data_IF_780884788686
#
_entry.id   IF_780884788686
#
_cell.length_a   1.000
_cell.length_b   1.000
_cell.length_c   1.000
_cell.angle_alpha   90.00
_cell.angle_beta   90.00
_cell.angle_gamma   90.00
#
_symmetry.space_group_name_H-M   'P 1'
#
loop_
_entity.id
_entity.type
_entity.pdbx_description
1 polymer ?
#
# COMPACT_ATOMS: atom_id res chain seq x y z
N UNK A 1 -1.78 -15.57 -10.60
CA UNK A 1 -0.57 -15.70 -11.37
C UNK A 1 0.72 -15.66 -9.82
N UNK A 2 0.64 -17.14 -9.68
CA UNK A 2 1.66 -17.58 -9.33
C UNK A 2 2.72 -18.17 -10.21
N UNK A 3 4.06 -18.71 -9.43
CA UNK A 3 5.38 -19.48 -9.95
C UNK A 3 5.99 -18.73 -11.11
N UNK A 4 6.88 -19.35 -11.94
CA UNK A 4 7.50 -18.71 -12.73
C UNK A 4 7.19 -17.55 -13.46
N UNK A 5 5.95 -17.40 -13.96
CA UNK A 5 5.31 -16.06 -14.31
C UNK A 5 4.91 -14.91 -13.31
N UNK A 6 5.24 -15.15 -12.11
CA UNK A 6 4.90 -14.20 -11.07
C UNK A 6 6.32 -14.29 -10.94
N UNK A 7 7.54 -14.81 -11.10
CA UNK A 7 8.96 -14.15 -11.31
C UNK A 7 9.52 -13.11 -12.11
N UNK A 8 8.78 -13.62 -13.18
CA UNK A 8 8.68 -12.66 -14.72
C UNK A 8 8.58 -11.69 -14.50
N UNK A 9 7.00 -11.40 -13.80
CA UNK A 9 6.48 -10.22 -13.71
C UNK A 9 7.28 -9.49 -12.48
N UNK A 10 7.71 -9.85 -11.34
CA UNK A 10 8.51 -9.09 -10.78
C UNK A 10 9.80 -8.54 -10.82
N UNK A 11 10.58 -9.42 -11.53
CA UNK A 11 11.74 -8.86 -12.41
C UNK A 11 11.84 -7.81 -13.09
N UNK A 12 10.37 -7.48 -13.72
CA UNK A 12 10.28 -6.15 -14.58
C UNK A 12 9.31 -5.13 -13.62
N UNK A 13 9.13 -5.20 -12.40
CA UNK A 13 8.66 -4.50 -12.19
C UNK A 13 9.89 -3.69 -10.84
N UNK A 14 10.37 -4.68 -10.25
CA UNK A 14 11.72 -4.32 -8.96
C UNK A 14 12.75 -6.02 -9.21
N UNK A 15 13.79 -5.33 -9.69
CA UNK A 15 15.01 -6.73 -9.84
C UNK A 15 15.69 -7.08 -8.70
N UNK A 16 15.60 -5.81 -7.72
CA UNK A 16 16.09 -6.47 -6.46
C UNK A 16 15.22 -7.26 -5.83
N UNK A 17 14.08 -6.92 -5.46
CA UNK A 17 12.68 -8.03 -4.73
C UNK A 17 12.75 -9.33 -5.52
N UNK A 18 12.91 -9.36 -6.77
CA UNK A 18 12.82 -10.47 -7.95
C UNK A 18 13.87 -11.13 -7.36
N UNK A 19 15.34 -10.77 -7.18
CA UNK A 19 16.73 -11.61 -6.52
C UNK A 19 16.30 -11.99 -5.05
N UNK A 20 15.64 -11.66 -4.34
CA UNK A 20 15.24 -12.04 -3.09
C UNK A 20 14.41 -13.09 -2.84
N UNK A 21 13.41 -13.17 -3.85
CA UNK A 21 12.04 -14.04 -4.24
C UNK A 21 12.83 -15.03 -5.06
N UNK A 22 13.76 -15.55 -5.71
CA UNK A 22 14.58 -16.20 -6.65
C UNK A 22 15.11 -17.26 -5.30
N UNK A 23 16.31 -16.37 -5.13
CA UNK A 23 16.75 -17.00 -4.07
C UNK A 23 16.59 -17.81 -2.94
N UNK A 24 14.84 -17.23 -2.24
CA UNK A 24 14.09 -18.24 -1.72
C UNK A 24 13.15 -19.44 -2.50
N UNK A 25 13.24 -19.49 -3.54
CA UNK A 25 12.28 -20.51 -4.16
C UNK A 25 13.47 -21.10 -4.15
N UNK A 26 14.58 -21.07 -4.66
CA UNK A 26 15.73 -21.96 -5.01
C UNK A 26 16.25 -23.01 -3.91
N UNK A 27 15.80 -22.20 -2.56
CA UNK A 27 15.15 -23.40 -1.38
C UNK A 27 14.19 -23.55 -0.82
N UNK A 28 13.23 -24.37 -1.92
CA UNK A 28 12.18 -24.61 -1.65
C UNK A 28 10.65 -23.56 -1.28
N UNK A 29 10.87 -22.40 -1.46
CA UNK A 29 9.96 -21.22 -1.23
C UNK A 29 9.17 -21.12 -2.19
N UNK A 30 7.69 -21.35 -2.06
CA UNK A 30 6.67 -21.33 -2.76
C UNK A 30 6.44 -19.64 -3.41
N UNK A 31 6.16 -19.40 -4.42
CA UNK A 31 5.74 -18.23 -4.63
C UNK A 31 4.58 -17.78 -4.77
N UNK A 32 3.60 -17.57 -4.27
CA UNK A 32 2.12 -17.04 -3.73
C UNK A 32 1.62 -16.27 -4.55
N UNK A 33 0.79 -15.57 -5.52
CA UNK A 33 0.30 -14.43 -5.59
C UNK A 33 -1.06 -14.09 -4.56
N UNK A 34 -1.31 -13.00 -3.87
CA UNK A 34 -1.71 -12.78 -2.89
C UNK A 34 -2.58 -12.08 -3.44
N UNK A 35 -2.57 -10.85 -4.61
CA UNK A 35 -3.55 -9.90 -5.22
C UNK A 35 -4.38 -10.70 -5.92
N UNK A 36 -5.24 -9.99 -6.49
CA UNK A 36 -6.40 -9.87 -7.76
C UNK A 36 -6.20 -8.93 -8.32
N UNK A 37 -6.04 -9.32 -9.46
CA UNK A 37 -5.81 -8.19 -10.48
C UNK A 37 -7.00 -7.23 -11.25
N UNK A 38 -8.11 -7.51 -11.52
CA UNK A 38 -9.28 -6.75 -11.43
C UNK A 38 -9.02 -6.18 -10.31
N UNK A 39 -9.36 -6.47 -8.92
CA UNK A 39 -9.63 -5.81 -8.05
C UNK A 39 -8.21 -5.01 -8.34
N UNK A 40 -7.34 -4.81 -8.08
CA UNK A 40 -6.14 -3.72 -7.62
C UNK A 40 -5.83 -3.13 -9.13
N UNK A 41 -6.72 -3.04 -10.10
CA UNK A 41 -6.67 -2.28 -11.02
C UNK A 41 -7.45 -1.40 -11.03
N UNK A 42 -8.87 -2.15 -10.78
CA UNK A 42 -10.07 -0.97 -10.07
C UNK A 42 -9.91 -0.20 -9.24
N UNK A 43 -9.55 -0.38 -8.19
CA UNK A 43 -8.83 0.61 -6.83
C UNK A 43 -7.55 1.59 -7.43
N UNK A 44 -6.84 1.07 -8.34
CA UNK A 44 -5.95 2.37 -8.99
C UNK A 44 -6.72 3.29 -9.92
N UNK A 45 -8.00 2.82 -10.23
CA UNK A 45 -8.57 3.58 -11.11
C UNK A 45 -9.38 4.41 -10.41
N UNK A 46 -10.05 4.04 -9.76
CA UNK A 46 -10.57 4.76 -8.03
C UNK A 46 -9.34 5.99 -7.89
N UNK A 47 -8.55 5.45 -7.35
CA UNK A 47 -7.26 5.80 -6.44
C UNK A 47 -6.99 7.17 -7.76
N UNK A 48 -6.88 6.98 -9.12
CA UNK A 48 -6.57 8.06 -9.98
C UNK A 48 -8.12 9.15 -10.14
N UNK A 49 -8.94 9.06 -10.42
CA UNK A 49 -9.70 9.35 -10.48
C UNK A 49 -10.28 10.71 -9.01
N UNK A 50 -9.52 9.93 -8.03
CA UNK A 50 -9.50 11.24 -6.82
C UNK A 50 -8.11 11.90 -7.44
N UNK A 51 -6.83 11.72 -7.51
CA UNK A 51 -5.92 12.47 -7.84
C UNK A 51 -5.85 13.59 -8.74
N UNK A 52 -7.08 13.11 -10.06
CA UNK A 52 -7.21 14.23 -10.84
C UNK A 52 -8.50 15.52 -10.33
N UNK A 53 -8.81 15.14 -9.35
CA UNK A 53 -9.58 16.02 -8.36
C UNK A 53 -10.59 16.55 -9.39
N UNK A 54 -11.76 17.03 -8.58
CA UNK A 54 -13.50 17.34 -8.27
C UNK A 54 -13.99 18.92 -8.15
N UNK A 55 -14.64 19.43 -9.37
CA UNK A 55 -15.05 20.85 -8.97
C UNK A 55 -16.37 20.76 -8.32
N UNK A 56 -16.92 19.60 -7.81
CA UNK A 56 -18.08 19.16 -6.93
C UNK A 56 -17.87 18.64 -5.80
N UNK A 57 -18.50 18.93 -4.66
CA UNK A 57 -18.36 17.72 -3.63
C UNK A 57 -19.11 16.52 -3.99
N UNK A 58 -20.29 16.59 -4.22
CA UNK A 58 -21.14 15.77 -4.26
C UNK A 58 -20.44 14.32 -5.39
N UNK A 59 -20.14 14.54 -6.40
CA UNK A 59 -19.05 13.91 -7.36
C UNK A 59 -18.05 13.11 -6.38
N UNK A 60 -16.82 14.20 -6.08
CA UNK A 60 -16.40 13.58 -5.49
C UNK A 60 -16.59 13.01 -3.89
N UNK A 61 -17.37 12.93 -3.32
CA UNK A 61 -18.03 12.27 -2.31
C UNK A 61 -18.02 10.58 -2.73
N UNK A 62 -19.09 10.76 -4.15
CA UNK A 62 -19.54 9.14 -4.71
C UNK A 62 -17.96 8.34 -4.96
N UNK A 63 -16.60 9.18 -5.85
CA UNK A 63 -15.88 8.75 -5.72
C UNK A 63 -14.78 7.98 -5.20
N UNK A 64 -15.01 8.68 -3.66
CA UNK A 64 -14.34 8.30 -2.56
C UNK A 64 -14.85 7.14 -1.97
N UNK A 65 -16.22 7.07 -2.06
CA UNK A 65 -17.10 5.82 -1.23
C UNK A 65 -16.77 4.57 -2.10
N UNK A 66 -16.70 4.78 -3.66
CA UNK A 66 -16.05 3.42 -4.63
C UNK A 66 -14.43 3.07 -4.40
N UNK A 67 -13.68 3.95 -4.13
CA UNK A 67 -12.36 4.08 -3.63
C UNK A 67 -12.27 3.79 -2.78
N UNK A 68 -12.80 3.66 -1.14
CA UNK A 68 -12.41 3.09 -0.20
C UNK A 68 -13.76 1.70 -0.07
N UNK A 69 -14.38 1.32 -0.87
CA UNK A 69 -14.98 -0.02 -0.99
C UNK A 69 -14.01 -0.95 -1.94
N UNK A 70 -13.58 -0.69 -3.07
CA UNK A 70 -12.60 -1.42 -4.03
C UNK A 70 -11.64 -1.64 -3.00
N UNK A 71 -10.84 -0.51 -2.53
CA UNK A 71 -9.59 -0.87 -1.41
C UNK A 71 -9.87 -1.25 -0.32
N UNK A 72 -10.97 -1.37 0.30
CA UNK A 72 -11.33 -2.35 1.29
C UNK A 72 -11.58 -4.03 1.01
N UNK A 73 -12.19 -4.12 -0.42
CA UNK A 73 -12.65 -5.71 -0.91
C UNK A 73 -11.26 -6.36 -1.43
N UNK A 74 -10.33 -5.07 -1.77
CA UNK A 74 -8.80 -5.72 -2.55
C UNK A 74 -7.84 -6.18 -1.22
N UNK A 75 -7.93 -5.63 -0.34
CA UNK A 75 -7.29 -5.90 1.24
C UNK A 75 -7.88 -7.14 2.19
N UNK A 76 -8.85 -7.05 2.02
CA UNK A 76 -10.14 -8.27 2.52
C UNK A 76 -9.41 -9.56 1.58
N UNK A 77 -9.37 -9.68 0.33
CA UNK A 77 -9.10 -10.51 -0.69
C UNK A 77 -7.40 -11.03 -0.37
N UNK A 78 -6.62 -10.05 0.54
CA UNK A 78 -5.17 -10.46 0.32
C UNK A 78 -4.99 -10.99 1.81
N UNK A 79 -6.00 -10.46 2.38
CA UNK A 79 -6.08 -11.65 3.86
C UNK A 79 -6.55 -12.84 3.51
N UNK A 80 -7.31 -13.08 3.15
CA UNK A 80 -8.16 -14.31 2.64
C UNK A 80 -6.99 -15.02 1.80
N UNK A 81 -6.54 -14.69 0.99
CA UNK A 81 -5.55 -15.57 0.43
C UNK A 81 -4.34 -15.48 1.57
N UNK A 82 -3.85 -15.34 2.27
CA UNK A 82 -3.18 -15.27 2.96
C UNK A 82 -3.31 -16.59 4.09
N UNK A 83 -4.32 -16.12 4.81
CA UNK A 83 -4.95 -17.32 5.43
C UNK A 83 -5.07 -18.38 4.94
N UNK A 84 -5.45 -18.45 3.35
CA UNK A 84 -5.91 -19.95 2.57
C UNK A 84 -4.19 -20.76 2.29
N UNK A 85 -3.31 -19.92 1.90
CA UNK A 85 -2.00 -20.27 1.11
C UNK A 85 -1.00 -20.92 2.47
N UNK A 86 -0.77 -20.09 3.71
CA UNK A 86 0.16 -19.92 4.78
C UNK A 86 -0.21 -21.14 5.78
N UNK A 87 0.24 -22.36 5.65
CA UNK A 87 -0.52 -23.88 6.50
C UNK A 87 0.18 -23.65 8.17
N UNK A 88 -0.50 -24.03 8.94
CA UNK A 88 0.36 -24.43 9.94
C UNK A 88 1.83 -24.46 10.06
N UNK A 89 2.62 -23.77 11.08
CA UNK A 89 4.12 -24.08 10.95
C UNK A 89 4.93 -23.55 10.02
N UNK A 90 4.13 -22.81 9.24
CA UNK A 90 4.82 -22.22 7.42
C UNK A 90 5.57 -20.77 8.19
N UNK A 91 6.53 -20.39 7.66
CA UNK A 91 6.50 -18.99 7.78
C UNK A 91 6.41 -18.24 6.35
N UNK A 92 6.13 -16.80 5.80
CA UNK A 92 6.40 -16.23 4.54
C UNK A 92 6.65 -14.87 4.61
N UNK A 93 7.12 -14.68 3.49
CA UNK A 93 7.66 -13.35 3.47
C UNK A 93 6.36 -12.46 2.35
N UNK A 94 5.91 -11.14 3.33
CA UNK A 94 4.70 -10.55 2.64
C UNK A 94 6.14 -9.43 2.11
N UNK A 95 6.07 -8.83 0.53
CA UNK A 95 6.35 -7.53 0.46
C UNK A 95 4.51 -6.53 0.04
N UNK A 96 4.93 -5.26 0.41
CA UNK A 96 3.82 -4.92 0.98
C UNK A 96 3.83 -3.43 0.60
N UNK A 97 3.21 -2.51 0.38
CA UNK A 97 3.42 -0.73 0.74
C UNK A 97 2.87 -0.70 2.22
N UNK A 98 3.73 0.13 2.67
CA UNK A 98 3.06 1.37 3.91
C UNK A 98 1.50 1.20 3.94
N UNK A 99 1.05 1.43 5.16
CA UNK A 99 -0.60 1.89 5.30
C UNK A 99 -1.50 1.14 4.48
N UNK A 100 -1.16 -0.45 4.27
CA UNK A 100 -2.33 -1.28 3.79
C UNK A 100 -2.69 -1.49 4.83
N UNK A 101 -4.31 -1.86 4.24
CA UNK A 101 -5.49 -2.21 5.23
C UNK A 101 -5.65 -3.72 5.51
N UNK A 102 -4.49 -4.79 4.98
CA UNK A 102 -4.42 -6.09 5.33
C UNK A 102 -5.00 -6.22 6.73
N UNK A 103 -5.69 -7.24 7.04
CA UNK A 103 -6.30 -7.91 8.64
C UNK A 103 -5.61 -8.80 8.31
N UNK A 104 -4.51 -9.41 8.76
CA UNK A 104 -3.78 -10.91 8.97
C UNK A 104 -4.89 -12.01 10.63
N UNK A 105 -5.03 -12.91 10.12
CA UNK A 105 -5.36 -14.10 10.60
C UNK A 105 -4.60 -14.30 12.02
N UNK A 106 -5.52 -14.12 13.41
CA UNK A 106 -5.24 -13.78 14.56
C UNK A 106 -3.88 -14.86 15.35
N UNK A 107 -3.79 -16.02 14.50
CA UNK A 107 -2.97 -16.58 14.46
C UNK A 107 -1.93 -16.64 13.66
N UNK A 108 -1.21 -15.62 12.83
CA UNK A 108 -0.13 -15.58 12.33
C UNK A 108 0.44 -14.35 13.53
N UNK A 109 1.79 -14.64 13.63
CA UNK A 109 2.29 -13.70 14.03
C UNK A 109 3.17 -12.91 13.11
N UNK A 110 2.97 -11.59 12.94
CA UNK A 110 3.71 -10.71 11.76
C UNK A 110 4.86 -9.79 12.47
N UNK A 111 5.75 -9.94 11.64
CA UNK A 111 7.24 -8.85 12.00
C UNK A 111 6.94 -8.04 11.12
N UNK A 112 6.79 -6.67 11.23
CA UNK A 112 7.11 -5.50 10.38
C UNK A 112 8.37 -5.40 9.91
N UNK A 113 9.36 -5.20 8.86
CA UNK A 113 10.76 -4.27 8.74
C UNK A 113 10.77 -3.48 7.95
N UNK A 114 10.67 -2.28 8.45
CA UNK A 114 10.74 -0.94 7.36
C UNK A 114 12.12 -0.83 7.17
N UNK A 115 12.84 -0.06 6.14
CA UNK A 115 14.22 0.12 6.06
C UNK A 115 14.34 1.49 6.87
N UNK A 116 15.60 1.98 7.95
CA UNK A 116 15.58 3.14 8.43
C UNK A 116 15.65 4.25 7.92
N UNK A 117 15.97 4.25 6.23
CA UNK A 117 15.76 5.45 5.44
C UNK A 117 14.22 5.93 5.22
N UNK A 118 13.27 4.97 5.65
CA UNK A 118 11.94 5.43 5.89
C UNK A 118 11.34 6.33 7.00
N UNK A 119 12.52 6.13 8.42
CA UNK A 119 12.22 7.02 9.19
C UNK A 119 12.49 8.36 9.07
N UNK A 120 13.78 8.37 8.70
CA UNK A 120 14.70 9.81 7.82
C UNK A 120 13.51 10.51 6.96
N UNK A 121 12.67 9.96 6.16
CA UNK A 121 11.52 10.41 5.06
C UNK A 121 10.54 10.80 5.95
N UNK A 122 10.21 10.02 7.29
CA UNK A 122 9.08 10.40 8.37
C UNK A 122 8.97 11.42 9.00
N UNK A 123 10.46 11.45 9.41
CA UNK A 123 10.94 12.66 10.05
C UNK A 123 10.79 14.44 9.48
N UNK A 124 11.96 13.74 8.56
CA UNK A 124 11.57 15.00 7.56
C UNK A 124 10.07 15.39 7.23
N UNK A 125 9.33 14.85 6.69
CA UNK A 125 8.12 15.51 6.97
C UNK A 125 7.58 15.99 7.85
N UNK A 126 7.01 15.48 9.25
CA UNK A 126 7.33 15.64 10.23
C UNK A 126 7.94 17.21 10.71
N UNK A 127 9.07 17.58 10.28
CA UNK A 127 9.95 18.64 9.87
C UNK A 127 9.52 19.90 9.58
N UNK A 128 8.34 19.57 8.51
CA UNK A 128 7.88 20.34 8.05
C UNK A 128 7.59 21.74 8.73
N UNK A 129 8.19 22.98 8.95
CA UNK A 129 6.98 24.02 9.57
C UNK A 129 5.77 23.70 8.66
N UNK A 130 3.97 23.78 9.24
CA UNK A 130 3.17 24.41 8.15
C UNK A 130 3.59 25.54 8.04
N UNK A 131 3.63 25.64 6.72
CA UNK A 131 3.64 26.94 5.86
C UNK A 131 2.33 26.89 5.26
N UNK A 132 1.34 27.40 6.50
CA UNK A 132 0.02 27.97 6.89
C UNK A 132 -0.04 28.23 8.15
N UNK A 133 0.55 29.21 8.78
CA UNK A 133 0.12 29.52 9.92
C UNK A 133 1.08 30.46 10.58
N UNK A 134 1.44 31.83 9.75
CA UNK A 134 2.03 33.02 9.95
C UNK A 134 1.75 34.06 9.07
N UNK A 135 1.00 34.41 7.46
CA UNK A 135 0.53 35.16 7.21
C UNK A 135 -0.50 36.49 7.23
N UNK A 136 -1.25 35.39 8.09
CA UNK A 136 -2.65 36.14 8.53
C UNK A 136 -2.58 36.64 9.76
N UNK A 137 -1.51 37.25 10.64
CA UNK A 137 -1.77 38.09 11.94
C UNK A 137 -0.83 39.13 11.73
N UNK A 138 -0.41 39.81 10.19
CA UNK A 138 0.52 40.94 10.23
C UNK A 138 -0.60 42.12 9.35
N UNK A 139 -2.07 41.74 8.67
CA UNK A 139 -2.67 42.77 8.39
C UNK A 139 -3.78 43.51 9.07
N UNK A 140 -3.90 43.38 10.13
CA UNK A 140 -5.09 43.92 11.28
C UNK A 140 -4.64 45.34 12.07
N UNK A 141 -3.15 45.74 11.78
CA UNK A 141 -3.01 46.52 12.29
C UNK A 141 -2.24 47.78 11.64
N UNK A 142 -2.66 48.02 10.41
CA UNK A 142 -2.75 48.96 10.09
C UNK A 142 -3.76 49.68 8.73
N UNK A 143 -4.84 50.22 9.34
CA UNK A 143 -5.91 51.16 9.23
C UNK A 143 -6.17 51.60 10.61
N UNK A 144 -5.48 52.63 11.67
CA UNK A 144 -5.99 53.68 12.03
C UNK A 144 -5.88 54.92 10.89
#
# INVERSE_FOLDING_TARGET
MGGEQGLEILEKLNPDSCRIVRQKCQNKALLEAVEDREMAEESMDWERCLLIGFITEKVAKKVSEFYMEAHKRRYEHIGKRIDETLKPDETAILFIREGHMVQFPKDIEVFSVAPPVLDEIHRWLRSRPLLRESEDSKEGESTS
#
